data_IF_628172202585
#
_entry.id   IF_628172202585
#
_cell.length_a   1.000
_cell.length_b   1.000
_cell.length_c   1.000
_cell.angle_alpha   90.00
_cell.angle_beta   90.00
_cell.angle_gamma   90.00
#
_symmetry.space_group_name_H-M   'P 1'
#
loop_
_entity.id
_entity.type
_entity.pdbx_description
1 polymer ?
#
# COMPACT_ATOMS: atom_id res chain seq x y z
N UNK A 1 20.09 8.07 -0.48
CA UNK A 1 18.76 8.84 -0.26
C UNK A 1 17.75 7.37 0.00
N UNK A 2 17.54 7.14 1.13
CA UNK A 2 16.53 5.54 1.58
C UNK A 2 15.84 5.85 1.50
N UNK A 3 14.31 5.90 0.31
CA UNK A 3 13.19 6.22 0.05
C UNK A 3 12.71 5.53 0.92
N UNK A 4 12.18 5.18 2.08
CA UNK A 4 11.15 3.87 2.71
C UNK A 4 9.57 4.67 1.76
N UNK A 5 9.39 3.64 0.36
CA UNK A 5 7.73 3.99 0.30
C UNK A 5 6.46 2.92 1.07
N UNK A 6 6.61 4.32 2.18
CA UNK A 6 5.62 4.05 3.30
C UNK A 6 4.52 3.67 2.91
N UNK A 7 3.79 2.64 2.37
CA UNK A 7 2.70 2.15 2.44
C UNK A 7 1.91 1.67 3.60
N UNK A 8 0.98 2.46 4.57
CA UNK A 8 0.74 1.83 5.56
C UNK A 8 -0.61 0.89 4.88
N UNK A 9 -0.26 -0.84 4.90
CA UNK A 9 -1.15 -1.47 5.32
C UNK A 9 -1.85 -1.90 6.31
N UNK A 10 -2.88 -1.21 7.11
CA UNK A 10 -3.47 -1.84 8.16
C UNK A 10 -4.60 -1.66 8.26
N UNK A 11 -4.99 -2.93 8.98
CA UNK A 11 -6.76 -3.61 8.80
C UNK A 11 -7.03 -4.21 8.18
N UNK A 12 -7.33 -5.79 8.72
CA UNK A 12 -8.65 -6.28 7.46
C UNK A 12 -9.39 -5.26 6.97
N UNK A 13 -9.41 -5.39 6.00
CA UNK A 13 -10.55 -4.55 5.17
C UNK A 13 -10.41 -5.66 4.15
N UNK A 14 -12.08 -5.77 4.39
CA UNK A 14 -12.41 -7.33 2.94
C UNK A 14 -12.93 -5.88 1.65
N UNK A 15 -11.39 -5.47 1.13
CA UNK A 15 -11.55 -4.43 0.61
C UNK A 15 -11.12 -5.27 -1.11
N UNK A 16 -12.07 -4.98 -2.18
CA UNK A 16 -11.65 -5.26 -3.07
C UNK A 16 -11.09 -4.51 -4.38
N UNK A 17 -9.75 -3.88 -3.47
CA UNK A 17 -9.10 -2.24 -3.81
C UNK A 17 -7.07 -3.02 -3.99
N UNK A 18 -6.47 -2.94 -5.05
CA UNK A 18 -5.06 -3.35 -5.32
C UNK A 18 -4.74 -2.33 -5.77
N UNK A 19 -3.40 -2.56 -5.48
CA UNK A 19 -2.08 -2.12 -6.86
C UNK A 19 -2.18 -2.75 -7.78
N UNK A 20 -1.73 -2.69 -8.62
CA UNK A 20 -1.06 -3.12 -9.85
C UNK A 20 0.01 -3.85 -9.83
N UNK A 21 0.30 -4.99 -10.51
CA UNK A 21 0.91 -5.56 -10.31
C UNK A 21 2.54 -5.06 -11.13
N UNK A 22 3.68 -5.59 -10.06
CA UNK A 22 4.78 -4.79 -9.70
C UNK A 22 5.08 -3.86 -9.26
N UNK A 23 4.17 -3.56 -8.39
CA UNK A 23 4.12 -2.39 -7.53
C UNK A 23 5.13 -2.88 -6.03
N UNK A 24 6.38 -2.24 -5.99
CA UNK A 24 7.25 -2.67 -4.95
C UNK A 24 6.42 -2.21 -3.31
N UNK A 25 7.08 -3.48 -2.64
CA UNK A 25 6.88 -3.72 -1.37
C UNK A 25 7.75 -3.34 -0.45
N UNK A 26 8.33 -2.86 0.19
CA UNK A 26 9.20 -2.86 1.50
C UNK A 26 9.59 -4.21 2.13
N UNK A 27 10.40 -5.01 2.57
CA UNK A 27 10.33 -6.44 3.13
C UNK A 27 11.63 -5.91 4.19
N UNK A 28 11.72 -7.14 5.04
CA UNK A 28 12.73 -7.27 5.49
C UNK A 28 14.04 -7.95 4.50
N UNK A 29 13.87 -8.27 3.97
CA UNK A 29 14.28 -9.06 2.44
C UNK A 29 14.70 -7.65 1.00
N UNK A 30 14.55 -6.77 1.53
CA UNK A 30 14.61 -5.53 0.01
C UNK A 30 13.02 -5.53 -0.45
N UNK A 31 13.23 -4.59 -1.70
CA UNK A 31 12.26 -4.53 -2.38
C UNK A 31 11.44 -5.73 -3.28
N UNK A 32 10.16 -5.93 -2.90
CA UNK A 32 9.64 -7.22 -3.43
C UNK A 32 8.12 -6.77 -4.31
N UNK A 33 8.00 -7.12 -5.23
CA UNK A 33 6.86 -7.18 -6.04
C UNK A 33 5.15 -7.85 -5.50
N UNK A 34 4.74 -6.66 -5.40
CA UNK A 34 3.34 -7.50 -4.30
C UNK A 34 2.44 -8.30 -4.64
N UNK A 35 2.56 -9.11 -6.37
CA UNK A 35 2.01 -9.77 -6.90
C UNK A 35 3.00 -11.22 -6.17
N UNK A 36 4.45 -11.18 -5.54
CA UNK A 36 5.13 -12.41 -5.18
C UNK A 36 5.17 -12.05 -3.34
N UNK A 37 4.54 -10.80 -2.65
CA UNK A 37 4.23 -11.11 -1.23
C UNK A 37 3.13 -12.28 -0.43
N UNK A 38 4.11 -12.71 -0.13
CA UNK A 38 3.35 -14.67 0.60
C UNK A 38 2.79 -13.92 2.26
N UNK A 39 1.67 -14.40 2.47
CA UNK A 39 1.09 -14.71 3.91
C UNK A 39 2.30 -15.14 5.24
N UNK A 40 3.23 -14.28 6.33
CA UNK A 40 3.95 -14.94 6.63
C UNK A 40 5.34 -13.55 6.33
N UNK A 41 5.43 -13.37 5.20
CA UNK A 41 6.41 -12.62 4.70
C UNK A 41 6.07 -11.28 5.49
N UNK A 42 7.67 -10.54 6.47
CA UNK A 42 7.43 -8.90 7.16
C UNK A 42 7.68 -7.71 5.86
N UNK A 43 6.68 -6.92 6.41
CA UNK A 43 6.31 -5.61 5.34
C UNK A 43 6.89 -5.09 6.21
N UNK A 44 6.94 -3.58 5.83
CA UNK A 44 7.32 -2.10 6.68
C UNK A 44 5.74 -1.90 6.84
N UNK A 45 5.99 -1.60 7.61
CA UNK A 45 3.86 -0.91 8.03
C UNK A 45 4.12 0.43 9.13
N UNK A 46 3.56 1.19 8.95
CA UNK A 46 3.18 2.35 10.07
C UNK A 46 1.73 2.47 10.70
N UNK A 47 1.75 2.58 11.83
CA UNK A 47 0.33 2.87 12.52
C UNK A 47 0.40 4.07 12.99
N UNK A 48 -0.88 4.50 12.10
CA UNK A 48 -1.98 5.66 12.00
C UNK A 48 -2.20 6.54 13.16
N UNK A 49 -2.10 5.87 14.33
CA UNK A 49 -2.21 6.65 15.49
C UNK A 49 -1.29 6.50 16.38
N UNK A 50 0.15 6.11 15.96
CA UNK A 50 1.21 6.35 16.85
C UNK A 50 2.43 6.43 16.25
N UNK A 51 2.23 6.75 14.74
CA UNK A 51 3.47 6.89 13.53
C UNK A 51 4.30 5.96 14.02
N UNK A 52 4.25 4.65 14.47
CA UNK A 52 5.25 4.03 15.06
C UNK A 52 5.36 2.75 13.20
N UNK A 53 6.41 3.24 13.08
CA UNK A 53 7.10 2.52 11.73
C UNK A 53 7.92 1.34 11.83
N UNK A 54 7.17 -0.03 11.88
CA UNK A 54 8.17 -1.29 11.76
C UNK A 54 7.44 -2.37 11.36
N UNK A 55 8.61 -3.62 10.97
CA UNK A 55 8.40 -4.40 10.05
C UNK A 55 6.93 -5.66 10.74
N UNK A 56 5.70 -5.42 9.74
CA UNK A 56 4.67 -6.95 10.09
C UNK A 56 4.27 -7.69 9.57
N UNK A 57 3.97 -8.67 10.01
CA UNK A 57 3.90 -10.06 9.02
C UNK A 57 2.59 -9.79 8.44
N UNK A 58 2.31 -10.44 7.23
CA UNK A 58 1.21 -10.44 6.27
C UNK A 58 0.41 -11.86 6.51
N UNK A 59 -0.77 -11.13 7.31
CA UNK A 59 -1.73 -12.08 7.39
C UNK A 59 -2.50 -12.57 6.39
N UNK A 60 -2.86 -11.78 5.31
CA UNK A 60 -3.81 -12.25 4.17
C UNK A 60 -3.65 -11.73 2.57
N UNK A 61 -3.46 -12.24 1.90
CA UNK A 61 -3.05 -11.82 0.18
C UNK A 61 -4.24 -11.90 -0.24
N UNK A 62 -5.21 -10.80 -1.46
CA UNK A 62 -6.08 -10.79 -2.43
C UNK A 62 -5.48 -10.54 -3.78
N UNK A 63 -6.34 -11.20 -4.58
CA UNK A 63 -5.84 -11.22 -6.17
C UNK A 63 -7.19 -10.57 -6.75
N UNK A 64 -7.43 -10.18 -7.57
CA UNK A 64 -7.96 -9.44 -8.23
C UNK A 64 -7.73 -9.15 -9.79
N UNK A 65 -8.66 -9.29 -10.82
CA UNK A 65 -8.87 -8.60 -12.32
C UNK A 65 -9.65 -7.24 -12.49
N UNK A 66 -8.78 -6.23 -12.82
CA UNK A 66 -10.21 -5.19 -13.04
C UNK A 66 -9.18 -4.21 -13.87
N UNK A 67 -9.64 -3.85 -14.88
CA UNK A 67 -9.41 -2.14 -15.65
C UNK A 67 -9.71 -0.69 -15.13
N UNK A 68 -10.09 -1.05 -14.06
CA UNK A 68 -10.78 0.71 -13.51
C UNK A 68 -9.79 1.02 -12.78
N UNK A 69 -8.34 1.50 -13.08
CA UNK A 69 -7.38 2.23 -12.21
C UNK A 69 -7.32 3.48 -12.33
N UNK A 70 -6.38 4.49 -10.96
CA UNK A 70 -6.53 5.77 -11.44
C UNK A 70 -4.96 5.47 -10.95
N UNK A 71 -4.66 6.79 -11.81
CA UNK A 71 -3.01 6.86 -12.17
C UNK A 71 -2.82 8.42 -11.07
N UNK A 72 -1.70 8.24 -9.76
CA UNK A 72 -1.59 9.21 -8.76
C UNK A 72 -0.09 9.25 -9.03
N UNK A 73 0.34 10.67 -8.76
CA UNK A 73 1.55 11.20 -8.59
C UNK A 73 1.62 11.69 -7.35
N UNK A 74 2.56 11.49 -6.13
CA UNK A 74 2.87 11.73 -5.21
C UNK A 74 4.37 12.21 -4.87
N UNK A 75 4.71 13.15 -4.56
CA UNK A 75 6.28 13.55 -5.02
C UNK A 75 7.21 12.97 -5.87
N UNK A 76 6.44 13.04 -6.89
CA UNK A 76 7.34 12.52 -7.87
C UNK A 76 7.28 10.99 -8.55
N UNK A 77 6.44 10.43 -7.52
CA UNK A 77 6.43 8.66 -8.13
C UNK A 77 5.40 8.70 -8.59
N UNK A 78 5.51 7.64 -9.26
CA UNK A 78 3.81 6.88 -9.91
C UNK A 78 3.36 5.79 -9.21
N UNK A 79 1.87 6.05 -8.45
CA UNK A 79 1.26 4.64 -8.10
C UNK A 79 0.24 4.64 -9.39
N UNK A 80 -0.27 3.22 -9.74
CA UNK A 80 -1.52 2.79 -9.94
C UNK A 80 -2.05 2.08 -9.62
N UNK A 81 -3.42 2.57 -9.20
CA UNK A 81 -4.28 1.70 -7.80
C UNK A 81 -6.07 1.58 -8.28
N UNK A 82 -6.36 0.88 -7.50
CA UNK A 82 -7.97 1.00 -7.86
C UNK A 82 -8.47 2.29 -7.26
N UNK A 83 -9.49 2.66 -7.90
CA UNK A 83 -10.26 4.37 -7.09
C UNK A 83 -10.48 4.03 -5.45
N UNK A 84 -11.00 2.89 -5.32
CA UNK A 84 -11.31 2.93 -3.72
C UNK A 84 -10.30 2.65 -2.86
N UNK A 85 -8.99 2.25 -3.50
CA UNK A 85 -7.97 1.75 -2.40
C UNK A 85 -7.45 3.25 -1.92
N UNK A 86 -7.47 2.81 -0.58
CA UNK A 86 -7.29 3.86 0.79
C UNK A 86 -5.96 4.66 0.38
N UNK A 87 -5.60 5.69 1.07
CA UNK A 87 -4.22 6.12 1.22
C UNK A 87 -4.58 6.59 2.78
N UNK A 88 -2.87 6.70 3.32
CA UNK A 88 -3.12 7.67 4.54
C UNK A 88 -2.86 9.11 4.24
N UNK A 89 -3.39 10.21 4.67
CA UNK A 89 -2.86 11.40 4.74
C UNK A 89 -2.97 12.07 6.34
N UNK A 90 -2.22 12.85 6.61
CA UNK A 90 -1.68 13.75 7.54
C UNK A 90 -3.13 14.30 8.18
N UNK A 91 -4.03 15.30 7.09
CA UNK A 91 -4.59 15.97 7.85
C UNK A 91 -5.95 15.12 7.72
N UNK A 92 -6.52 14.14 7.01
CA UNK A 92 -7.46 13.95 6.60
C UNK A 92 -7.77 11.96 7.07
N UNK A 93 -6.62 11.36 7.55
CA UNK A 93 -6.37 10.30 7.89
C UNK A 93 -6.30 9.41 6.35
N UNK A 94 -7.15 8.07 6.10
CA UNK A 94 -7.22 7.35 5.42
C UNK A 94 -8.77 7.85 4.22
N UNK A 95 -7.99 8.03 2.94
CA UNK A 95 -9.14 8.89 1.83
C UNK A 95 -8.68 8.00 0.26
N UNK A 96 -9.93 7.90 -0.12
CA UNK A 96 -9.69 7.19 -1.51
C UNK A 96 -9.06 7.39 -2.56
N UNK A 97 -8.33 7.18 -2.69
CA UNK A 97 -7.14 7.33 -3.94
C UNK A 97 -7.90 7.89 -5.30
N UNK A 98 -9.56 8.03 -5.92
CA UNK A 98 -10.11 8.86 -6.44
C UNK A 98 -10.36 10.36 -6.02
N UNK A 99 -10.15 10.45 -4.61
CA UNK A 99 -10.92 11.82 -3.67
C UNK A 99 -9.35 12.21 -3.48
N UNK A 100 -8.30 11.72 -4.35
CA UNK A 100 -6.70 12.63 -3.44
C UNK A 100 -7.13 13.99 -4.72
N UNK A 101 -6.18 14.99 -4.48
CA UNK A 101 -6.44 16.00 -5.42
C UNK A 101 -5.49 17.01 -4.83
#
# INVERSE_FOLDING_TARGET
MWGAIGGAVTGGMNSPHCFVAGTLVCTIAGEVAIEDIEVGDYVLAENPETGEVDYKPVLETYEHATYDVVYLTIDGEEFITTEGHPFYTLERGFVKAGELR
#
